data_IF_804619695276
#
_entry.id   IF_804619695276
#
_cell.length_a   1.000
_cell.length_b   1.000
_cell.length_c   1.000
_cell.angle_alpha   90.00
_cell.angle_beta   90.00
_cell.angle_gamma   90.00
#
_symmetry.space_group_name_H-M   'P 1'
#
loop_
_entity.id
_entity.type
_entity.pdbx_description
1 polymer ?
#
# COMPACT_ATOMS: atom_id res chain seq x y z
N UNK A 1 28.23 -30.14 -4.93
CA UNK A 1 27.51 -28.68 -3.74
C UNK A 1 26.72 -28.93 -3.41
N UNK A 2 27.46 -28.87 -1.59
CA UNK A 2 26.94 -29.41 -0.79
C UNK A 2 25.83 -28.04 -0.11
N UNK A 3 24.50 -28.41 -0.09
CA UNK A 3 23.63 -27.45 0.56
C UNK A 3 24.02 -27.28 1.93
N UNK A 4 24.21 -25.75 2.17
CA UNK A 4 24.14 -25.35 3.51
C UNK A 4 22.68 -25.64 4.08
N UNK A 5 21.98 -26.37 4.73
CA UNK A 5 21.16 -26.70 5.75
C UNK A 5 20.98 -25.30 6.35
N UNK A 6 20.32 -23.99 5.86
CA UNK A 6 19.50 -22.69 6.37
C UNK A 6 18.93 -23.09 7.63
N UNK A 7 18.79 -23.90 8.18
CA UNK A 7 17.54 -24.55 9.00
C UNK A 7 17.75 -24.63 11.08
N UNK A 8 18.69 -23.84 11.01
CA UNK A 8 19.16 -23.36 12.46
C UNK A 8 19.44 -22.00 12.51
N UNK A 9 18.68 -21.42 13.48
CA UNK A 9 18.62 -19.92 14.25
C UNK A 9 19.92 -20.35 14.49
N UNK A 10 20.80 -19.51 14.54
CA UNK A 10 22.27 -19.43 15.10
C UNK A 10 22.25 -19.15 16.72
N UNK A 11 21.29 -19.10 17.57
CA UNK A 11 21.74 -18.93 18.63
C UNK A 11 20.27 -19.32 19.14
N UNK A 12 19.32 -20.06 18.55
CA UNK A 12 17.69 -20.41 18.70
C UNK A 12 16.82 -19.18 19.31
N UNK A 13 17.17 -17.89 18.96
CA UNK A 13 16.35 -16.87 19.77
C UNK A 13 15.49 -16.41 18.23
N UNK A 14 14.12 -15.93 18.26
CA UNK A 14 13.45 -15.55 17.30
C UNK A 14 13.07 -14.46 17.90
N UNK A 15 12.94 -13.33 16.68
CA UNK A 15 12.20 -11.42 16.55
C UNK A 15 11.44 -11.71 16.44
N UNK A 16 10.42 -10.83 16.83
CA UNK A 16 9.08 -10.39 16.12
C UNK A 16 9.16 -9.00 16.51
N UNK A 17 8.99 -8.11 15.46
CA UNK A 17 8.43 -6.83 15.56
C UNK A 17 7.20 -6.22 14.99
N UNK A 18 6.59 -6.11 15.53
CA UNK A 18 5.37 -5.23 15.09
C UNK A 18 5.57 -3.56 14.84
N UNK A 19 5.04 -3.44 14.14
CA UNK A 19 5.71 -1.92 12.76
C UNK A 19 4.80 -1.11 13.42
N UNK A 20 4.95 0.14 14.01
CA UNK A 20 3.88 1.38 14.33
C UNK A 20 4.94 2.26 13.55
N UNK A 21 3.88 3.47 13.61
CA UNK A 21 4.36 5.22 12.53
C UNK A 21 4.79 5.00 13.32
N UNK A 22 4.99 5.51 14.92
CA UNK A 22 5.95 6.31 15.21
C UNK A 22 6.84 5.48 16.48
N UNK A 23 6.82 4.08 16.60
CA UNK A 23 7.11 3.49 17.61
C UNK A 23 7.16 1.88 17.56
N UNK A 24 8.05 0.88 17.57
CA UNK A 24 8.10 -0.27 17.12
C UNK A 24 7.84 -0.78 18.42
N UNK A 25 7.01 -2.01 18.70
CA UNK A 25 7.32 -2.56 19.60
C UNK A 25 8.22 -4.35 19.43
N UNK A 26 9.28 -4.81 20.21
CA UNK A 26 10.02 -5.73 19.52
C UNK A 26 9.32 -6.80 20.71
N UNK A 27 9.84 -8.22 20.28
CA UNK A 27 9.92 -9.48 21.49
C UNK A 27 10.74 -10.42 20.48
N UNK A 28 11.53 -11.25 21.46
CA UNK A 28 12.72 -12.26 21.23
C UNK A 28 11.83 -13.26 22.34
N UNK A 29 12.13 -14.14 21.27
CA UNK A 29 11.88 -15.44 22.09
C UNK A 29 12.86 -16.65 21.78
N UNK A 30 13.07 -17.61 22.54
CA UNK A 30 13.74 -18.70 22.97
C UNK A 30 13.02 -19.45 21.79
N UNK A 31 13.67 -20.61 21.61
CA UNK A 31 13.55 -22.27 20.50
C UNK A 31 12.53 -22.68 21.80
N UNK A 32 12.47 -22.64 23.16
CA UNK A 32 11.55 -23.52 23.85
C UNK A 32 9.86 -22.63 24.05
N UNK A 33 10.11 -21.46 23.27
CA UNK A 33 8.78 -20.16 23.28
C UNK A 33 9.29 -19.72 24.93
N UNK A 34 9.64 -19.37 25.62
CA UNK A 34 10.14 -18.25 26.78
C UNK A 34 10.76 -16.93 25.91
N UNK A 35 9.46 -15.60 26.77
CA UNK A 35 10.50 -14.72 26.03
C UNK A 35 11.81 -14.21 27.15
N UNK A 36 12.55 -14.01 26.18
CA UNK A 36 13.96 -13.35 26.34
C UNK A 36 13.94 -11.84 26.73
N UNK A 37 13.20 -11.16 25.69
CA UNK A 37 13.52 -9.40 25.88
C UNK A 37 12.24 -9.25 24.77
N UNK A 38 11.85 -7.69 25.95
CA UNK A 38 10.85 -7.25 25.09
C UNK A 38 10.78 -5.62 25.25
N UNK A 39 11.20 -4.69 24.29
CA UNK A 39 11.54 -3.37 24.19
C UNK A 39 10.30 -2.53 23.34
N UNK A 40 9.99 -1.29 23.32
CA UNK A 40 9.91 -0.27 22.43
C UNK A 40 11.02 0.39 21.91
N UNK A 41 10.56 1.02 20.78
CA UNK A 41 11.87 1.54 20.27
C UNK A 41 10.74 2.80 19.29
N UNK A 42 11.35 3.88 19.41
CA UNK A 42 11.02 5.09 18.11
C UNK A 42 10.96 4.97 16.82
N UNK A 43 10.36 5.13 16.03
CA UNK A 43 10.72 4.81 14.63
C UNK A 43 12.05 6.85 14.07
N UNK A 44 12.79 6.41 14.72
CA UNK A 44 14.09 7.53 14.50
C UNK A 44 15.05 7.35 14.51
N UNK A 45 16.11 8.17 14.25
CA UNK A 45 18.03 7.82 14.32
C UNK A 45 18.07 6.79 16.05
N UNK A 46 17.79 7.36 16.79
CA UNK A 46 18.55 7.00 18.40
C UNK A 46 17.33 5.92 18.49
N UNK A 47 16.10 5.66 18.48
CA UNK A 47 15.52 4.43 18.34
C UNK A 47 16.05 3.25 17.66
N UNK A 48 16.12 3.39 16.33
CA UNK A 48 16.37 2.36 15.26
C UNK A 48 18.32 1.69 16.26
N UNK A 49 18.77 2.79 16.30
CA UNK A 49 20.05 3.07 16.91
C UNK A 49 20.40 1.59 18.22
N UNK A 50 18.93 2.37 19.02
CA UNK A 50 18.76 1.39 20.41
C UNK A 50 18.31 0.11 19.97
N UNK A 51 17.52 -0.15 18.83
CA UNK A 51 17.25 -1.47 18.36
C UNK A 51 18.59 -2.78 17.81
N UNK A 52 19.35 -1.87 17.35
CA UNK A 52 20.53 -2.58 16.87
C UNK A 52 21.22 -3.18 18.08
N UNK A 53 21.77 -2.06 18.74
CA UNK A 53 22.31 -2.86 20.37
C UNK A 53 21.85 -3.92 20.99
N UNK A 54 20.46 -3.44 21.01
CA UNK A 54 19.51 -4.64 21.77
C UNK A 54 20.21 -6.29 21.12
N UNK A 55 19.60 -5.83 19.40
CA UNK A 55 19.54 -7.14 18.66
C UNK A 55 20.85 -7.66 18.71
N UNK A 56 22.04 -6.93 18.69
CA UNK A 56 23.49 -7.42 19.12
C UNK A 56 23.93 -8.36 20.28
N UNK A 57 23.02 -7.83 21.62
CA UNK A 57 23.29 -8.57 22.44
C UNK A 57 22.53 -9.79 22.88
N UNK A 58 21.61 -10.24 21.66
CA UNK A 58 21.22 -11.29 21.74
C UNK A 58 21.94 -12.17 20.86
N UNK A 59 22.74 -11.40 19.63
CA UNK A 59 23.34 -12.55 18.79
C UNK A 59 23.23 -12.21 17.06
N UNK A 60 24.39 -12.37 16.65
CA UNK A 60 24.40 -12.39 14.83
C UNK A 60 23.37 -13.03 14.18
N UNK A 61 22.93 -12.48 12.99
CA UNK A 61 22.48 -13.25 11.98
C UNK A 61 21.16 -13.86 12.33
N UNK A 62 20.09 -13.06 13.41
CA UNK A 62 18.55 -13.73 13.94
C UNK A 62 17.80 -13.66 13.29
N UNK A 63 16.64 -14.55 13.01
CA UNK A 63 15.66 -14.45 12.19
C UNK A 63 14.80 -13.60 12.94
N UNK A 64 14.07 -12.67 11.75
CA UNK A 64 13.40 -11.61 12.70
C UNK A 64 12.26 -11.61 11.60
N UNK A 65 10.88 -11.54 12.41
CA UNK A 65 9.53 -11.57 11.50
C UNK A 65 8.81 -10.07 11.62
N UNK A 66 8.08 -9.10 10.82
CA UNK A 66 7.17 -8.11 10.39
C UNK A 66 6.42 -8.02 9.64
N UNK A 67 5.93 -7.19 9.63
CA UNK A 67 4.26 -7.21 8.61
C UNK A 67 5.25 -6.55 7.06
N UNK A 68 6.07 -5.76 7.70
CA UNK A 68 6.77 -4.75 6.09
C UNK A 68 7.93 -5.87 5.10
N UNK A 69 7.84 -5.65 4.22
CA UNK A 69 9.18 -6.10 2.80
C UNK A 69 10.11 -5.19 2.91
N UNK A 70 10.32 -4.54 3.24
CA UNK A 70 10.87 -2.76 3.20
C UNK A 70 10.64 -1.47 3.96
N UNK A 71 11.86 -0.72 3.72
CA UNK A 71 11.71 0.66 4.35
C UNK A 71 13.06 0.31 5.40
N UNK A 72 12.98 1.90 5.85
CA UNK A 72 14.24 2.14 7.02
C UNK A 72 15.18 0.69 8.02
N UNK A 73 13.80 0.40 8.25
CA UNK A 73 14.18 -0.46 9.60
C UNK A 73 14.83 -2.00 8.74
N UNK A 74 13.49 -2.37 7.45
CA UNK A 74 14.31 -3.57 6.87
C UNK A 74 15.37 -3.71 6.42
N UNK A 75 15.75 -2.67 6.33
CA UNK A 75 17.61 -1.90 5.51
C UNK A 75 18.58 -2.43 6.58
N UNK A 76 18.39 -1.38 7.66
CA UNK A 76 18.76 -1.45 8.39
C UNK A 76 19.41 -3.26 9.29
N UNK A 77 18.15 -3.72 9.78
CA UNK A 77 18.02 -4.98 10.16
C UNK A 77 18.81 -6.25 8.94
N UNK A 78 18.49 -5.95 7.81
CA UNK A 78 19.27 -6.70 6.29
C UNK A 78 21.23 -6.36 6.51
N UNK A 79 21.13 -5.06 6.74
CA UNK A 79 22.44 -4.41 6.40
C UNK A 79 23.58 -5.25 8.10
N UNK A 80 22.52 -5.36 9.48
CA UNK A 80 23.60 -5.71 10.47
C UNK A 80 23.43 -7.08 10.54
N UNK A 81 23.01 -7.71 9.05
CA UNK A 81 23.31 -9.17 9.07
C UNK A 81 22.03 -10.08 9.36
N UNK A 82 21.43 -9.47 10.01
CA UNK A 82 19.88 -10.34 10.12
C UNK A 82 19.06 -10.89 9.00
N UNK A 83 18.06 -11.82 8.86
CA UNK A 83 17.57 -12.61 8.38
C UNK A 83 15.90 -12.51 8.97
N UNK A 84 15.58 -11.52 7.80
CA UNK A 84 14.07 -10.55 7.21
C UNK A 84 13.09 -11.57 7.33
N UNK A 85 12.08 -12.01 7.33
CA UNK A 85 10.84 -12.81 7.29
C UNK A 85 9.55 -12.29 7.29
N UNK A 86 9.05 -11.63 6.24
CA UNK A 86 8.18 -10.18 6.12
C UNK A 86 6.71 -11.66 6.25
N UNK A 87 6.00 -10.96 6.87
CA UNK A 87 4.83 -11.88 6.67
C UNK A 87 3.98 -10.85 6.16
N UNK A 88 2.30 -11.45 5.79
CA UNK A 88 1.36 -10.71 5.17
C UNK A 88 0.51 -10.37 6.34
N UNK A 89 -0.26 -8.90 6.36
CA UNK A 89 -1.05 -8.76 7.26
C UNK A 89 -2.14 -9.85 7.60
N UNK A 90 -2.78 -10.58 7.31
CA UNK A 90 -3.55 -12.11 6.86
C UNK A 90 -2.94 -13.46 7.76
N UNK A 91 -1.53 -13.15 7.50
CA UNK A 91 -0.88 -14.49 8.34
C UNK A 91 -0.78 -13.94 9.79
N UNK A 92 -0.13 -12.44 9.92
CA UNK A 92 -0.53 -11.88 11.57
C UNK A 92 -1.35 -11.83 12.54
N UNK A 93 -2.67 -11.64 11.43
CA UNK A 93 -4.38 -11.79 12.07
C UNK A 93 -4.58 -13.57 12.21
N UNK A 94 -4.05 -13.93 11.78
CA UNK A 94 -4.51 -15.58 11.88
C UNK A 94 -3.80 -16.39 13.12
N UNK A 95 -2.42 -15.44 12.71
CA UNK A 95 -1.64 -15.93 14.23
C UNK A 95 -1.78 -15.59 15.19
N UNK A 96 -2.30 -14.36 15.45
CA UNK A 96 -3.29 -13.82 16.25
C UNK A 96 -4.12 -14.50 17.10
N UNK A 97 -5.22 -14.97 16.23
CA UNK A 97 -6.38 -16.03 16.58
C UNK A 97 -5.70 -17.15 17.45
N UNK A 98 -4.77 -17.47 17.02
CA UNK A 98 -4.26 -19.16 17.72
C UNK A 98 -4.00 -18.85 19.64
N UNK A 99 -3.86 -17.34 19.48
CA UNK A 99 -3.68 -17.24 21.22
C UNK A 99 -4.70 -16.20 21.87
N UNK A 100 -5.68 -16.04 21.25
CA UNK A 100 -6.56 -14.97 21.91
C UNK A 100 -8.30 -15.65 21.96
N UNK A 101 -9.01 -15.56 22.69
CA UNK A 101 -10.40 -15.92 23.03
C UNK A 101 -11.04 -14.61 22.77
N UNK A 102 -10.08 -13.06 23.03
CA UNK A 102 -10.74 -11.88 23.16
C UNK A 102 -9.85 -11.19 22.15
N UNK A 103 -10.41 -9.97 21.32
CA UNK A 103 -9.63 -9.22 20.30
C UNK A 103 -9.63 -7.83 21.22
N UNK A 104 -8.38 -7.61 22.25
CA UNK A 104 -7.72 -6.35 22.11
C UNK A 104 -6.59 -6.73 21.59
N UNK A 105 -6.38 -5.11 20.73
CA UNK A 105 -5.22 -5.17 20.00
C UNK A 105 -4.12 -4.73 20.89
N UNK A 106 -3.28 -5.09 21.32
CA UNK A 106 -1.71 -5.15 21.84
C UNK A 106 -0.52 -5.02 21.27
N UNK A 107 -0.16 -4.02 21.21
CA UNK A 107 0.99 -4.24 20.03
C UNK A 107 2.08 -5.02 20.68
N UNK A 108 2.46 -4.85 22.25
CA UNK A 108 3.49 -6.17 22.71
C UNK A 108 3.20 -7.38 22.85
N UNK A 109 1.73 -8.19 22.59
CA UNK A 109 0.98 -9.02 22.20
C UNK A 109 1.39 -9.47 20.55
N UNK A 110 0.88 -8.57 19.77
CA UNK A 110 1.60 -8.95 18.27
C UNK A 110 2.81 -8.78 17.70
N UNK A 111 4.10 -7.97 18.63
CA UNK A 111 5.21 -8.79 18.55
C UNK A 111 5.63 -10.26 19.13
N UNK A 112 5.13 -10.76 20.31
CA UNK A 112 5.51 -11.70 20.31
C UNK A 112 4.66 -12.83 19.84
N UNK A 113 3.43 -12.57 19.11
CA UNK A 113 3.03 -13.46 18.15
C UNK A 113 3.63 -13.42 16.67
N UNK A 114 4.44 -13.06 16.52
CA UNK A 114 4.91 -12.79 15.44
C UNK A 114 6.49 -13.48 15.54
N UNK A 115 6.84 -13.39 16.94
CA UNK A 115 7.89 -14.38 17.15
C UNK A 115 8.05 -15.71 17.28
N UNK A 116 7.24 -15.80 17.91
CA UNK A 116 6.48 -17.45 18.41
C UNK A 116 5.92 -17.55 16.97
N UNK A 117 5.59 -17.39 16.33
CA UNK A 117 4.90 -17.57 15.05
C UNK A 117 6.05 -17.96 14.31
N UNK A 118 7.49 -17.09 13.99
CA UNK A 118 8.55 -16.90 13.14
C UNK A 118 8.91 -18.84 13.60
N UNK A 119 9.28 -18.88 15.12
CA UNK A 119 9.91 -19.57 15.62
C UNK A 119 8.97 -21.45 15.21
N UNK A 120 7.82 -21.53 15.01
CA UNK A 120 7.20 -22.29 14.52
C UNK A 120 7.51 -23.10 13.02
N UNK A 121 7.60 -21.55 12.38
CA UNK A 121 6.80 -22.03 10.24
C UNK A 121 8.78 -21.08 9.51
N UNK A 122 9.42 -20.36 10.71
CA UNK A 122 10.48 -20.17 9.61
C UNK A 122 11.50 -21.04 8.58
N UNK A 123 10.74 -22.52 8.92
CA UNK A 123 11.94 -23.26 7.92
C UNK A 123 10.50 -23.79 6.71
N UNK A 124 9.62 -23.02 6.86
CA UNK A 124 8.72 -23.09 5.88
C UNK A 124 8.72 -21.56 4.90
N UNK A 125 9.38 -20.58 5.74
CA UNK A 125 9.36 -19.10 5.32
C UNK A 125 10.26 -18.50 4.25
N UNK A 126 10.46 -18.24 3.78
CA UNK A 126 11.45 -17.52 2.48
C UNK A 126 12.44 -16.42 3.34
N UNK A 127 13.90 -16.35 3.60
CA UNK A 127 14.35 -14.92 3.73
C UNK A 127 13.77 -13.86 2.73
N UNK A 128 13.80 -12.55 3.12
CA UNK A 128 13.81 -11.48 2.10
C UNK A 128 15.08 -11.22 1.41
N UNK A 129 15.43 -11.27 0.59
CA UNK A 129 16.49 -11.13 -0.33
C UNK A 129 16.92 -9.89 -0.06
N UNK A 130 18.20 -9.50 0.07
CA UNK A 130 18.30 -8.13 -0.28
C UNK A 130 18.48 -7.59 -1.60
N UNK A 131 17.92 -6.31 -1.57
CA UNK A 131 17.56 -5.68 -3.04
C UNK A 131 18.62 -5.10 -3.27
N UNK A 132 19.00 -5.42 -4.58
CA UNK A 132 19.98 -4.19 -5.35
C UNK A 132 19.23 -2.65 -5.36
N UNK A 133 20.62 -1.98 -5.12
CA UNK A 133 19.91 -0.32 -5.44
C UNK A 133 19.09 -0.11 -6.31
N UNK A 134 19.07 -0.59 -7.86
CA UNK A 134 18.21 -0.61 -8.58
C UNK A 134 16.75 -1.38 -8.33
N UNK A 135 16.30 -2.25 -8.04
CA UNK A 135 15.82 -3.37 -7.74
C UNK A 135 14.82 -2.18 -6.39
N UNK A 136 15.25 -2.06 -5.36
CA UNK A 136 14.80 -1.24 -4.37
C UNK A 136 14.22 0.16 -4.98
N UNK A 137 15.04 0.78 -6.24
CA UNK A 137 13.95 2.21 -6.66
C UNK A 137 13.11 1.38 -7.43
N UNK A 138 13.08 0.15 -8.43
CA UNK A 138 12.26 -0.29 -9.19
C UNK A 138 10.69 -0.33 -8.55
N UNK A 139 11.21 -1.01 -7.24
CA UNK A 139 9.70 -1.28 -6.46
C UNK A 139 9.38 -0.16 -5.83
N UNK A 140 10.02 0.91 -5.48
CA UNK A 140 9.58 2.51 -5.30
C UNK A 140 9.01 3.02 -6.29
N UNK A 141 9.25 3.06 -7.13
CA UNK A 141 8.33 3.78 -8.78
C UNK A 141 7.03 3.06 -8.74
N UNK A 142 7.41 1.87 -8.58
CA UNK A 142 6.12 1.21 -8.65
C UNK A 142 4.82 1.32 -8.39
N UNK A 143 5.38 1.42 -6.69
CA UNK A 143 4.65 1.75 -5.94
C UNK A 143 4.14 3.31 -5.73
N UNK A 144 4.83 3.85 -6.15
CA UNK A 144 4.37 5.25 -6.56
C UNK A 144 3.35 5.33 -7.39
N UNK A 145 3.80 4.79 -8.31
CA UNK A 145 2.63 4.60 -9.46
C UNK A 145 1.20 4.31 -9.10
N UNK A 146 1.50 3.15 -7.99
CA UNK A 146 0.08 2.65 -7.94
C UNK A 146 -0.91 3.42 -7.24
N UNK A 147 -0.12 4.17 -6.00
CA UNK A 147 -0.49 5.09 -5.09
C UNK A 147 -1.48 6.43 -6.32
N UNK A 148 -0.54 6.60 -7.23
CA UNK A 148 -0.92 7.92 -8.00
C UNK A 148 -2.67 6.99 -8.84
N UNK A 149 -2.11 6.40 -9.24
CA UNK A 149 -3.37 5.14 -9.90
C UNK A 149 -4.35 5.47 -8.85
N UNK A 150 -4.81 4.76 -7.64
CA UNK A 150 -5.53 4.99 -6.54
C UNK A 150 -6.28 6.00 -6.25
N UNK A 151 -5.47 7.26 -5.94
CA UNK A 151 -5.36 8.55 -5.85
C UNK A 151 -6.38 9.42 -6.83
N UNK A 152 -5.65 9.36 -8.60
CA UNK A 152 -6.63 9.38 -9.63
C UNK A 152 -8.63 8.88 -9.94
N UNK A 153 -8.14 7.44 -9.65
CA UNK A 153 -9.62 6.86 -9.37
C UNK A 153 -10.43 7.61 -8.06
N UNK A 154 -10.14 7.40 -7.48
CA UNK A 154 -10.45 8.25 -6.14
C UNK A 154 -11.26 9.66 -6.59
N UNK A 155 -10.36 10.18 -6.93
CA UNK A 155 -10.77 11.34 -7.25
C UNK A 155 -12.06 11.24 -8.39
N UNK A 156 -11.64 10.49 -9.61
CA UNK A 156 -12.59 10.28 -10.76
C UNK A 156 -13.84 9.57 -10.30
N UNK A 157 -13.67 8.82 -9.06
CA UNK A 157 -15.49 8.76 -8.55
C UNK A 157 -15.86 9.69 -8.06
N UNK A 158 -14.88 10.28 -7.23
CA UNK A 158 -15.70 11.61 -6.79
C UNK A 158 -16.61 12.74 -7.83
N UNK A 159 -15.64 12.63 -8.78
CA UNK A 159 -16.46 13.87 -10.08
C UNK A 159 -17.45 13.28 -10.72
N UNK A 160 -18.04 11.43 -10.85
CA UNK A 160 -18.48 11.15 -11.26
C UNK A 160 -19.81 11.31 -10.28
N UNK A 161 -19.50 10.95 -9.04
CA UNK A 161 -20.46 11.06 -8.31
C UNK A 161 -21.20 12.64 -7.69
N UNK A 162 -20.43 13.70 -8.41
CA UNK A 162 -20.55 15.51 -8.51
C UNK A 162 -21.80 15.21 -9.81
N UNK A 163 -21.06 14.73 -10.65
CA UNK A 163 -21.40 14.73 -12.18
C UNK A 163 -22.73 14.26 -11.81
N UNK A 164 -23.48 12.93 -11.67
CA UNK A 164 -24.51 12.49 -11.53
C UNK A 164 -25.32 12.82 -10.53
N UNK A 165 -24.88 13.32 -9.53
CA UNK A 165 -25.85 14.24 -8.69
C UNK A 165 -26.74 15.88 -9.50
N UNK A 166 -25.65 16.34 -10.01
CA UNK A 166 -25.94 18.01 -10.24
C UNK A 166 -25.76 18.09 -12.05
N UNK A 167 -25.19 17.34 -12.83
CA UNK A 167 -25.01 17.87 -14.25
C UNK A 167 -24.39 16.52 -14.78
N UNK A 168 -25.04 15.21 -14.96
CA UNK A 168 -24.91 14.49 -15.89
C UNK A 168 -24.80 14.51 -16.97
N UNK A 169 -24.33 15.06 -18.01
CA UNK A 169 -24.53 14.79 -19.50
C UNK A 169 -23.12 14.85 -19.84
N UNK A 170 -21.94 15.43 -18.91
CA UNK A 170 -20.63 15.22 -20.07
C UNK A 170 -20.16 13.60 -19.17
N UNK A 171 -20.84 13.16 -18.10
CA UNK A 171 -20.32 11.98 -18.10
C UNK A 171 -21.43 10.69 -19.04
N UNK A 172 -22.18 11.23 -19.75
CA UNK A 172 -22.97 10.31 -20.62
C UNK A 172 -22.56 10.83 -22.21
N UNK A 173 -22.12 11.90 -22.27
CA UNK A 173 -21.36 12.57 -23.80
C UNK A 173 -20.31 11.55 -24.21
N UNK A 174 -19.07 11.57 -23.18
CA UNK A 174 -17.42 11.07 -23.43
C UNK A 174 -17.36 10.00 -22.04
N UNK A 175 -16.58 9.22 -23.12
CA UNK A 175 -15.85 7.78 -22.22
C UNK A 175 -15.73 7.79 -20.90
N UNK A 176 -15.03 8.68 -20.43
CA UNK A 176 -14.70 8.64 -18.97
C UNK A 176 -14.54 10.29 -18.40
N UNK A 177 -14.51 10.24 -17.34
CA UNK A 177 -14.98 11.97 -16.79
C UNK A 177 -13.26 12.06 -16.82
N UNK A 178 -12.32 11.43 -16.87
CA UNK A 178 -11.13 11.96 -16.64
C UNK A 178 -10.26 12.49 -17.87
N UNK A 179 -11.14 12.44 -18.96
CA UNK A 179 -10.63 13.16 -20.12
C UNK A 179 -10.57 14.38 -20.30
N UNK A 180 -9.55 14.90 -20.66
CA UNK A 180 -9.16 16.36 -21.06
C UNK A 180 -10.77 16.90 -22.14
N UNK A 181 -11.17 16.44 -23.03
CA UNK A 181 -12.00 16.77 -23.51
C UNK A 181 -13.84 16.73 -22.46
N UNK A 182 -13.65 15.89 -21.68
CA UNK A 182 -14.52 16.19 -20.26
C UNK A 182 -14.85 17.31 -19.88
N UNK A 183 -12.91 17.18 -18.98
CA UNK A 183 -12.81 18.33 -18.52
C UNK A 183 -13.09 19.47 -18.94
N UNK A 184 -12.37 19.46 -20.23
CA UNK A 184 -12.75 20.70 -20.59
C UNK A 184 -14.07 21.69 -20.71
N UNK A 185 -15.08 20.15 -21.44
CA UNK A 185 -16.71 20.74 -21.32
C UNK A 185 -17.00 20.85 -20.15
N UNK A 186 -16.62 20.71 -19.07
CA UNK A 186 -17.04 20.72 -17.52
C UNK A 186 -17.02 22.29 -17.47
N UNK A 187 -15.31 22.91 -17.89
CA UNK A 187 -15.30 24.08 -17.66
C UNK A 187 -15.86 24.89 -18.26
N UNK A 188 -15.81 24.72 -19.79
CA UNK A 188 -16.88 25.73 -20.42
C UNK A 188 -18.45 25.56 -20.40
N UNK A 189 -18.73 24.81 -20.20
CA UNK A 189 -20.43 24.54 -19.92
C UNK A 189 -20.23 23.71 -18.26
N UNK A 190 -20.30 24.52 -17.25
CA UNK A 190 -20.34 23.77 -15.64
C UNK A 190 -21.65 23.71 -15.41
N UNK A 191 -22.76 24.00 -15.69
CA UNK A 191 -24.12 23.47 -15.38
C UNK A 191 -24.84 23.28 -16.51
N UNK A 192 -26.36 22.13 -16.19
CA UNK A 192 -26.88 21.83 -17.11
C UNK A 192 -27.82 22.73 -17.90
N UNK A 193 -28.07 23.88 -17.31
CA UNK A 193 -28.79 24.91 -18.50
C UNK A 193 -27.63 25.35 -19.67
N UNK A 194 -26.17 25.57 -19.14
CA UNK A 194 -24.83 26.18 -19.80
C UNK A 194 -25.23 25.20 -21.08
N UNK A 195 -24.87 24.20 -20.85
CA UNK A 195 -24.87 22.42 -21.13
C UNK A 195 -26.24 22.53 -22.33
N UNK A 196 -27.16 22.40 -22.05
CA UNK A 196 -28.84 22.56 -22.85
C UNK A 196 -28.61 23.79 -23.77
N UNK A 197 -28.21 24.76 -24.00
CA UNK A 197 -27.55 26.04 -24.59
C UNK A 197 -26.69 25.37 -25.89
N UNK A 198 -26.37 24.65 -25.86
CA UNK A 198 -25.40 24.11 -26.60
C UNK A 198 -25.66 23.60 -28.18
N UNK A 199 -26.06 24.45 -29.33
CA UNK A 199 -26.49 24.18 -30.34
C UNK A 199 -25.15 22.74 -31.03
N UNK A 200 -25.64 22.50 -32.54
CA UNK A 200 -25.10 20.90 -33.02
C UNK A 200 -23.37 21.86 -33.40
N UNK A 201 -23.72 23.33 -34.16
CA UNK A 201 -22.53 23.87 -34.51
C UNK A 201 -21.61 24.23 -33.92
N UNK A 202 -22.14 24.79 -32.24
CA UNK A 202 -21.07 25.00 -31.26
C UNK A 202 -20.68 23.83 -30.93
N UNK A 203 -21.10 22.61 -30.45
CA UNK A 203 -20.92 21.13 -30.07
C UNK A 203 -19.13 20.23 -31.65
N UNK A 204 -19.73 20.81 -32.27
CA UNK A 204 -18.59 20.33 -33.59
C UNK A 204 -17.73 21.49 -33.39
N UNK A 205 -17.62 22.51 -33.55
CA UNK A 205 -16.61 23.51 -32.55
C UNK A 205 -15.88 23.17 -31.50
N UNK A 206 -16.41 22.51 -30.54
CA UNK A 206 -15.62 22.58 -29.51
C UNK A 206 -14.96 21.05 -29.67
N UNK A 207 -15.60 20.00 -30.16
CA UNK A 207 -15.19 18.81 -30.84
C UNK A 207 -13.74 19.06 -31.45
N UNK A 208 -13.86 19.94 -32.41
CA UNK A 208 -12.41 20.50 -33.46
C UNK A 208 -11.66 21.05 -32.47
N UNK A 209 -12.23 21.54 -31.78
CA UNK A 209 -10.34 22.21 -30.73
C UNK A 209 -9.95 21.80 -29.74
N UNK A 210 -10.91 20.25 -29.08
CA UNK A 210 -10.33 19.53 -28.55
C UNK A 210 -9.68 18.45 -29.44
N UNK A 211 -9.44 18.39 -30.56
CA UNK A 211 -9.32 17.23 -31.35
C UNK A 211 -9.79 16.00 -31.44
N UNK A 212 -11.10 15.32 -31.01
CA UNK A 212 -11.88 14.90 -30.66
C UNK A 212 -12.11 13.68 -32.07
N UNK A 213 -11.59 12.33 -31.56
CA UNK A 213 -11.29 11.55 -32.85
C UNK A 213 -12.21 10.09 -32.46
N UNK A 214 -13.20 10.32 -31.16
CA UNK A 214 -13.81 9.63 -31.08
C UNK A 214 -15.18 9.14 -32.08
N UNK A 215 -15.94 8.08 -32.18
CA UNK A 215 -16.44 7.27 -32.72
C UNK A 215 -18.13 7.75 -33.15
N UNK A 216 -18.13 8.63 -31.95
CA UNK A 216 -19.49 9.70 -31.06
C UNK A 216 -19.69 10.69 -32.28
N UNK A 217 -20.76 11.25 -33.34
CA UNK A 217 -20.57 12.13 -33.80
C UNK A 217 -21.37 13.67 -32.95
N UNK A 218 -20.67 14.68 -33.11
CA UNK A 218 -21.07 15.72 -32.75
C UNK A 218 -22.75 15.89 -32.50
N UNK A 219 -23.18 15.62 -33.33
CA UNK A 219 -24.71 16.10 -33.33
C UNK A 219 -25.43 15.37 -32.46
N UNK A 220 -24.87 13.64 -32.24
CA UNK A 220 -25.56 12.93 -31.10
C UNK A 220 -25.07 13.66 -29.98
N UNK A 221 -23.96 13.51 -29.72
CA UNK A 221 -23.08 14.16 -28.25
C UNK A 221 -24.12 16.08 -28.01
N UNK A 222 -24.44 16.38 -29.08
CA UNK A 222 -25.23 17.34 -28.95
C UNK A 222 -27.14 17.53 -28.62
N UNK A 223 -27.07 16.55 -28.74
CA UNK A 223 -28.47 15.67 -28.29
C UNK A 223 -28.49 15.24 -26.91
N UNK A 224 -27.68 14.99 -26.77
CA UNK A 224 -27.28 13.93 -24.97
C UNK A 224 -27.52 15.40 -23.96
N UNK A 225 -27.02 16.70 -24.66
CA UNK A 225 -26.87 17.70 -23.34
C UNK A 225 -28.35 18.24 -23.27
N UNK A 226 -29.11 18.29 -24.26
CA UNK A 226 -30.61 18.51 -23.97
C UNK A 226 -31.51 17.33 -23.34
N UNK A 227 -31.36 15.97 -23.29
CA UNK A 227 -31.78 15.49 -22.61
C UNK A 227 -32.43 15.48 -20.83
N UNK A 228 -31.56 16.64 -20.37
CA UNK A 228 -32.06 17.41 -18.57
C UNK A 228 -33.40 18.07 -18.65
N UNK A 229 -33.78 18.24 -19.69
CA UNK A 229 -35.63 19.36 -19.57
C UNK A 229 -36.43 18.16 -19.01
N UNK A 230 -36.52 17.19 -18.50
CA UNK A 230 -38.05 16.59 -18.54
C UNK A 230 -37.88 16.30 -17.20
#
# INVERSE_FOLDING_TARGET
MTGKDASSAPHGVFVGIDWGGSHHQVCAVHAVGSKIRQIRVTHDGAGLSQLEVELAQLGPGLPICLERSEGLLVERLQAAGHQVFPVSPRIAARARERYRVASSKDDVFDAFTLADTLRHEHRHWRVLPIASPVLAELRALSRDRDRLLESQQRVEAQLRSILDAFHPAPAAMFSSVDRDITLAFIADYPTPQAASRIGEQRMAAFCRRQSYKDRTDPAVLGRVSHVERA
#
